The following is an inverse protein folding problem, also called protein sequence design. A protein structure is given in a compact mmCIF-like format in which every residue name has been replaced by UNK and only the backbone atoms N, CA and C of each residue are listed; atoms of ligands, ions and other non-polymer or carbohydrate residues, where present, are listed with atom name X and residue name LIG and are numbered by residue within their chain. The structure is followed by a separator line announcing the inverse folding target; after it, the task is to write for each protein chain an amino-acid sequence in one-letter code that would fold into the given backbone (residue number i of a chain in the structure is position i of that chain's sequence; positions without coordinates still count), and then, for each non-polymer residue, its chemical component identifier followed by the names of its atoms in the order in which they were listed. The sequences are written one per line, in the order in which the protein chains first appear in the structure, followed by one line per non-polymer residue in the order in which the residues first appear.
data_IF_853020561131
#
_entry.id   IF_853020561131
#
_cell.length_a   1.000
_cell.length_b   1.000
_cell.length_c   1.000
_cell.angle_alpha   90.00
_cell.angle_beta   90.00
_cell.angle_gamma   90.00
#
_symmetry.space_group_name_H-M   'P 1'
#
loop_
_entity.id
_entity.type
_entity.pdbx_description
1 polymer ?
#
# COMPACT_ATOMS: atom_id res chain seq x y z
N UNK A 1 17.55 55.51 -21.26
CA UNK A 1 18.40 54.99 -22.19
C UNK A 1 18.70 53.92 -20.91
N UNK A 2 17.86 52.63 -20.74
CA UNK A 2 18.29 51.97 -19.56
C UNK A 2 17.87 50.61 -20.08
N UNK A 3 18.98 49.18 -19.47
CA UNK A 3 18.53 48.14 -19.92
C UNK A 3 17.99 47.36 -19.37
N UNK A 4 17.23 46.54 -20.48
CA UNK A 4 16.24 45.25 -19.98
C UNK A 4 17.06 44.18 -19.14
N UNK A 5 16.65 43.51 -18.43
CA UNK A 5 17.01 42.11 -17.91
C UNK A 5 15.69 41.39 -18.99
N UNK A 6 17.39 40.12 -19.40
CA UNK A 6 16.69 39.05 -20.23
C UNK A 6 16.00 38.08 -19.18
N UNK A 7 14.91 37.19 -19.85
CA UNK A 7 14.68 36.06 -19.21
C UNK A 7 15.24 34.69 -19.80
N UNK A 8 15.00 33.79 -19.34
CA UNK A 8 15.48 32.61 -19.79
C UNK A 8 16.53 31.93 -19.12
N UNK A 9 16.93 30.48 -18.36
CA UNK A 9 16.72 29.45 -19.02
C UNK A 9 16.76 28.30 -18.05
N UNK A 10 15.55 27.29 -17.99
CA UNK A 10 15.08 26.16 -17.52
C UNK A 10 15.94 24.91 -17.88
N UNK A 11 15.96 23.86 -17.11
CA UNK A 11 16.47 22.43 -17.33
C UNK A 11 17.98 22.10 -17.66
N UNK A 12 18.27 21.32 -16.76
CA UNK A 12 19.24 19.86 -17.03
C UNK A 12 18.41 19.23 -16.12
N UNK A 13 17.51 17.71 -16.12
CA UNK A 13 17.76 16.61 -15.71
C UNK A 13 18.87 15.85 -16.30
N UNK A 14 19.49 15.02 -15.02
CA UNK A 14 20.58 13.79 -15.73
C UNK A 14 20.20 12.43 -15.34
N UNK A 15 19.53 11.38 -15.96
CA UNK A 15 19.11 10.23 -16.18
C UNK A 15 20.40 9.30 -16.62
N UNK A 16 20.11 8.74 -14.72
CA UNK A 16 21.56 7.38 -14.83
C UNK A 16 20.63 6.27 -14.72
N UNK A 17 20.42 5.46 -15.37
CA UNK A 17 20.25 3.70 -15.52
C UNK A 17 21.81 3.45 -15.27
N UNK A 18 21.24 2.73 -13.68
CA UNK A 18 22.64 2.21 -13.35
C UNK A 18 22.10 0.31 -13.45
N UNK A 19 22.66 -0.09 -14.04
CA UNK A 19 22.59 -1.77 -14.35
C UNK A 19 22.21 -2.38 -12.92
N UNK A 20 21.84 -3.09 -12.99
CA UNK A 20 21.73 -4.41 -11.77
C UNK A 20 22.14 -5.71 -11.97
N UNK A 21 22.97 -5.96 -12.03
CA UNK A 21 23.79 -7.39 -12.36
C UNK A 21 22.88 -8.70 -11.67
N UNK A 22 22.62 -9.78 -12.70
CA UNK A 22 21.83 -11.05 -12.81
C UNK A 22 22.72 -11.71 -11.25
N UNK A 23 22.11 -11.69 -9.79
CA UNK A 23 22.46 -12.48 -9.13
C UNK A 23 21.77 -14.24 -9.20
N UNK A 24 22.39 -15.33 -9.55
CA UNK A 24 21.49 -16.26 -9.18
C UNK A 24 20.87 -16.88 -8.40
N UNK A 25 19.85 -18.02 -8.18
CA UNK A 25 19.21 -18.09 -6.73
C UNK A 25 19.71 -19.13 -6.86
N UNK A 26 20.85 -19.14 -6.04
CA UNK A 26 21.20 -20.53 -4.75
C UNK A 26 19.98 -20.78 -3.73
N UNK A 27 19.63 -21.86 -4.24
CA UNK A 27 18.55 -22.47 -3.05
C UNK A 27 19.28 -23.13 -1.44
N UNK A 28 18.51 -22.50 -0.40
CA UNK A 28 19.31 -22.71 0.66
C UNK A 28 17.92 -23.19 1.02
N UNK A 29 18.40 -24.06 2.39
CA UNK A 29 17.78 -25.20 2.79
C UNK A 29 16.96 -24.61 3.94
N UNK A 30 15.70 -25.14 4.26
CA UNK A 30 14.69 -24.16 5.62
C UNK A 30 13.24 -25.56 4.89
N UNK A 31 13.60 -26.96 4.48
CA UNK A 31 12.22 -27.51 4.24
C UNK A 31 12.23 -28.70 5.31
N UNK A 32 12.86 -28.63 6.80
CA UNK A 32 12.91 -29.62 7.25
C UNK A 32 12.57 -28.80 8.66
N UNK A 33 11.38 -28.79 9.29
CA UNK A 33 10.31 -28.93 10.98
C UNK A 33 9.49 -27.81 10.93
N UNK A 34 8.05 -28.82 10.08
CA UNK A 34 7.03 -28.49 11.10
C UNK A 34 6.49 -29.65 11.10
N UNK A 35 6.87 -30.71 12.26
CA UNK A 35 5.64 -31.78 12.69
C UNK A 35 4.59 -31.44 13.41
N UNK A 36 3.67 -32.24 13.02
CA UNK A 36 2.48 -32.60 14.45
C UNK A 36 1.85 -31.56 14.96
N UNK A 37 1.10 -30.74 14.35
CA UNK A 37 -0.53 -30.14 15.44
C UNK A 37 -1.27 -30.97 15.02
N UNK A 38 -1.88 -31.57 16.52
CA UNK A 38 -3.09 -32.56 16.50
C UNK A 38 -4.00 -31.75 16.60
N UNK A 39 -4.78 -32.10 15.92
CA UNK A 39 -6.34 -31.04 15.75
C UNK A 39 -7.22 -32.05 16.64
N UNK A 40 -8.03 -31.15 17.61
CA UNK A 40 -8.86 -31.35 18.60
C UNK A 40 -10.26 -31.86 18.20
N UNK A 41 -10.99 -32.88 18.05
CA UNK A 41 -12.12 -33.64 17.87
C UNK A 41 -12.83 -32.75 18.82
N UNK A 42 -14.35 -32.50 18.12
CA UNK A 42 -15.77 -31.66 18.09
C UNK A 42 -16.29 -30.83 17.88
N UNK A 43 -16.78 -30.03 16.69
CA UNK A 43 -17.37 -29.41 16.72
C UNK A 43 -18.61 -29.78 16.05
N UNK A 44 -19.44 -30.30 16.92
CA UNK A 44 -21.06 -30.46 16.34
C UNK A 44 -21.79 -28.69 16.15
N UNK A 45 -22.16 -28.41 15.45
CA UNK A 45 -23.22 -27.77 15.36
C UNK A 45 -22.81 -26.30 14.53
N UNK A 46 -23.27 -26.41 13.26
CA UNK A 46 -23.08 -25.37 12.43
C UNK A 46 -24.35 -25.79 11.38
N UNK A 47 -25.71 -26.13 11.62
CA UNK A 47 -26.13 -25.77 10.62
C UNK A 47 -27.20 -24.20 10.61
N UNK A 48 -27.38 -23.63 9.50
CA UNK A 48 -27.99 -22.36 8.90
C UNK A 48 -26.49 -21.02 8.92
N UNK A 49 -25.71 -21.62 8.16
CA UNK A 49 -25.20 -20.73 6.43
C UNK A 49 -26.17 -20.82 5.75
N UNK A 50 -26.57 -18.96 5.94
CA UNK A 50 -28.04 -18.12 5.00
C UNK A 50 -27.48 -18.81 3.41
N UNK A 51 -27.88 -19.97 3.21
CA UNK A 51 -28.15 -20.09 1.41
C UNK A 51 -28.66 -19.54 0.71
N UNK A 52 -27.81 -17.98 0.27
CA UNK A 52 -28.59 -17.40 -0.75
C UNK A 52 -29.54 -18.28 -1.86
N UNK A 53 -31.19 -17.91 -1.90
CA UNK A 53 -32.02 -18.45 -2.36
C UNK A 53 -31.85 -18.87 -3.59
N UNK A 54 -32.00 -20.64 -3.68
CA UNK A 54 -31.91 -21.25 -4.53
C UNK A 54 -33.14 -20.85 -5.35
N UNK A 55 -32.86 -20.29 -6.45
CA UNK A 55 -34.30 -20.19 -7.51
C UNK A 55 -34.99 -21.15 -7.92
N UNK A 56 -36.16 -21.49 -7.45
CA UNK A 56 -36.27 -22.64 -7.78
C UNK A 56 -37.31 -22.47 -9.23
N UNK A 57 -36.89 -23.13 -10.40
CA UNK A 57 -38.10 -23.07 -11.47
C UNK A 57 -38.89 -23.59 -11.42
N UNK A 58 -40.18 -23.51 -11.60
CA UNK A 58 -41.07 -24.04 -11.73
C UNK A 58 -41.15 -25.31 -12.66
N UNK A 59 -42.11 -26.05 -12.64
CA UNK A 59 -41.92 -27.30 -13.92
C UNK A 59 -42.13 -26.96 -15.36
N UNK A 60 -42.77 -25.65 -15.27
CA UNK A 60 -42.89 -25.17 -16.97
C UNK A 60 -40.98 -24.83 -17.70
N UNK A 61 -41.00 -24.32 -16.59
CA UNK A 61 -39.42 -23.32 -16.76
C UNK A 61 -38.44 -24.26 -16.45
N UNK A 62 -38.19 -25.62 -15.98
CA UNK A 62 -37.05 -26.40 -16.22
C UNK A 62 -37.32 -27.05 -17.38
N UNK A 63 -39.02 -27.79 -17.51
CA UNK A 63 -38.69 -28.64 -18.60
C UNK A 63 -37.88 -27.02 -19.99
N UNK A 64 -38.21 -26.24 -20.04
CA UNK A 64 -38.32 -25.03 -21.20
C UNK A 64 -36.56 -24.62 -21.31
N UNK A 65 -35.60 -25.03 -20.05
CA UNK A 65 -34.55 -24.48 -19.97
C UNK A 65 -33.86 -26.14 -20.08
N UNK A 66 -34.06 -27.28 -19.89
CA UNK A 66 -33.71 -28.62 -20.41
C UNK A 66 -33.73 -28.70 -22.44
N UNK A 67 -34.67 -28.24 -22.29
CA UNK A 67 -35.10 -28.10 -23.94
C UNK A 67 -34.35 -27.11 -24.78
N UNK A 68 -34.08 -25.96 -24.05
CA UNK A 68 -33.23 -25.06 -24.83
C UNK A 68 -31.95 -25.23 -24.42
N UNK A 69 -31.09 -26.11 -23.66
CA UNK A 69 -30.00 -26.91 -23.52
C UNK A 69 -29.54 -28.07 -24.55
N UNK A 70 -30.59 -28.52 -24.96
CA UNK A 70 -30.24 -29.43 -25.71
C UNK A 70 -30.56 -28.91 -26.96
N UNK A 71 -31.00 -28.02 -27.52
CA UNK A 71 -30.95 -27.14 -28.69
C UNK A 71 -29.56 -26.36 -28.46
N UNK A 72 -28.92 -25.71 -27.55
CA UNK A 72 -27.67 -25.22 -27.94
C UNK A 72 -27.03 -26.51 -28.73
N UNK A 73 -27.06 -27.89 -28.59
CA UNK A 73 -26.00 -29.01 -29.61
C UNK A 73 -27.05 -29.63 -31.03
N UNK A 74 -27.94 -28.68 -31.04
CA UNK A 74 -28.46 -28.77 -32.56
C UNK A 74 -27.59 -28.46 -33.73
N UNK A 75 -27.61 -29.55 -34.51
CA UNK A 75 -26.94 -29.39 -35.89
C UNK A 75 -27.23 -28.44 -36.65
N UNK A 76 -28.81 -27.70 -36.60
CA UNK A 76 -28.80 -26.30 -36.77
C UNK A 76 -28.35 -25.33 -36.32
N UNK A 77 -27.60 -24.19 -37.14
CA UNK A 77 -27.36 -22.91 -36.83
C UNK A 77 -28.41 -22.17 -36.27
N UNK A 78 -29.39 -22.44 -36.90
CA UNK A 78 -30.80 -21.33 -36.33
C UNK A 78 -31.45 -21.85 -35.11
N UNK A 79 -31.45 -22.83 -35.02
CA UNK A 79 -32.05 -23.46 -33.46
C UNK A 79 -30.73 -23.52 -32.49
N UNK A 80 -29.78 -23.02 -32.80
CA UNK A 80 -28.96 -22.67 -31.34
C UNK A 80 -28.86 -21.60 -31.17
N UNK A 81 -29.07 -20.10 -32.15
CA UNK A 81 -29.01 -19.17 -31.76
C UNK A 81 -29.90 -18.91 -31.70
N UNK A 82 -31.49 -19.24 -31.74
CA UNK A 82 -32.87 -18.88 -30.96
C UNK A 82 -32.57 -19.15 -29.46
N UNK A 83 -31.96 -20.96 -29.23
CA UNK A 83 -32.05 -21.31 -28.07
C UNK A 83 -30.69 -20.40 -27.18
N UNK A 84 -29.66 -20.07 -27.66
CA UNK A 84 -28.78 -18.59 -26.76
C UNK A 84 -29.62 -17.75 -26.82
N UNK A 85 -30.30 -17.34 -27.26
CA UNK A 85 -31.43 -16.11 -27.24
C UNK A 85 -32.14 -15.84 -26.36
N UNK A 86 -33.07 -17.54 -26.40
CA UNK A 86 -33.99 -17.65 -25.71
C UNK A 86 -33.04 -17.48 -23.94
N UNK A 87 -32.14 -18.40 -23.85
CA UNK A 87 -31.96 -18.76 -22.70
C UNK A 87 -31.56 -16.98 -22.14
N UNK A 88 -30.62 -16.38 -22.97
CA UNK A 88 -30.15 -15.05 -22.48
C UNK A 88 -31.64 -14.04 -22.44
N UNK A 89 -32.94 -14.40 -22.92
CA UNK A 89 -33.93 -13.65 -22.39
C UNK A 89 -34.43 -14.53 -21.11
N UNK A 90 -34.13 -14.91 -20.72
CA UNK A 90 -34.54 -15.47 -19.40
C UNK A 90 -33.56 -14.83 -17.90
N UNK A 91 -32.59 -14.83 -18.46
CA UNK A 91 -32.06 -13.70 -17.74
C UNK A 91 -30.98 -14.32 -16.49
N UNK A 92 -30.55 -13.65 -15.06
CA UNK A 92 -29.60 -14.04 -14.01
C UNK A 92 -29.96 -15.40 -13.30
N UNK A 93 -31.60 -15.89 -13.92
CA UNK A 93 -32.03 -17.16 -12.66
C UNK A 93 -31.66 -18.35 -13.50
N UNK A 94 -31.21 -18.46 -15.10
CA UNK A 94 -30.61 -19.66 -15.72
C UNK A 94 -29.06 -19.85 -15.48
N UNK A 95 -28.23 -18.52 -14.71
CA UNK A 95 -26.88 -18.95 -14.18
C UNK A 95 -26.53 -19.78 -13.31
N UNK A 96 -26.93 -20.51 -12.26
CA UNK A 96 -26.75 -21.50 -11.61
C UNK A 96 -27.08 -22.13 -12.25
N UNK A 97 -28.33 -22.82 -13.00
CA UNK A 97 -28.64 -24.34 -13.63
C UNK A 97 -27.85 -24.27 -14.54
N UNK A 98 -27.29 -23.27 -15.74
CA UNK A 98 -25.86 -23.83 -16.49
C UNK A 98 -24.92 -23.83 -16.32
N UNK A 99 -24.54 -23.05 -14.89
CA UNK A 99 -22.91 -23.78 -14.01
C UNK A 99 -23.00 -25.06 -14.36
N UNK A 100 -24.22 -25.59 -13.55
CA UNK A 100 -24.35 -26.82 -12.88
C UNK A 100 -24.83 -27.94 -14.45
N UNK A 101 -25.08 -27.12 -15.35
CA UNK A 101 -24.60 -28.61 -16.51
C UNK A 101 -23.58 -28.19 -17.40
N UNK A 102 -23.03 -26.55 -17.14
CA UNK A 102 -21.43 -26.66 -17.63
C UNK A 102 -20.90 -27.76 -16.87
N UNK A 103 -20.71 -28.26 -16.06
CA UNK A 103 -19.45 -28.99 -15.06
C UNK A 103 -20.14 -30.68 -15.10
N UNK A 104 -21.48 -31.06 -15.64
CA UNK A 104 -21.99 -32.19 -16.39
C UNK A 104 -21.85 -32.31 -17.42
N UNK A 105 -21.76 -31.51 -18.61
CA UNK A 105 -21.95 -31.96 -19.96
C UNK A 105 -20.87 -32.82 -20.21
N UNK A 106 -20.44 -33.52 -21.30
CA UNK A 106 -19.65 -33.98 -21.99
C UNK A 106 -19.10 -33.51 -23.28
N UNK A 107 -20.01 -32.71 -23.66
CA UNK A 107 -20.39 -31.83 -25.10
C UNK A 107 -19.35 -30.43 -25.12
N UNK A 108 -18.68 -30.28 -26.09
CA UNK A 108 -17.84 -29.31 -25.59
C UNK A 108 -18.83 -28.08 -26.65
N UNK A 109 -18.98 -28.68 -27.81
CA UNK A 109 -20.05 -27.36 -27.75
C UNK A 109 -20.63 -26.70 -26.93
N UNK A 110 -21.96 -27.49 -26.47
CA UNK A 110 -22.63 -26.91 -25.29
C UNK A 110 -22.20 -26.34 -24.16
N UNK A 111 -21.16 -26.95 -23.60
CA UNK A 111 -19.87 -26.29 -22.69
C UNK A 111 -19.47 -24.90 -23.10
N UNK A 112 -18.85 -24.94 -24.57
CA UNK A 112 -18.47 -23.62 -24.63
C UNK A 112 -19.89 -22.31 -24.90
N UNK A 113 -20.91 -22.83 -25.27
CA UNK A 113 -21.84 -21.92 -25.47
C UNK A 113 -22.44 -21.33 -24.19
N UNK A 114 -23.28 -22.33 -23.47
CA UNK A 114 -22.91 -22.06 -21.91
C UNK A 114 -22.10 -21.42 -21.40
N UNK A 115 -21.24 -21.61 -21.14
CA UNK A 115 -20.27 -20.53 -21.01
C UNK A 115 -20.38 -19.26 -21.22
N UNK A 116 -20.63 -19.38 -22.80
CA UNK A 116 -20.82 -18.08 -23.05
C UNK A 116 -22.19 -17.16 -22.58
N UNK A 117 -23.23 -17.81 -22.56
CA UNK A 117 -24.11 -17.32 -21.88
C UNK A 117 -23.84 -16.38 -20.79
N UNK A 118 -23.58 -17.41 -19.92
CA UNK A 118 -23.22 -17.28 -18.52
C UNK A 118 -22.53 -15.73 -18.58
N UNK A 119 -21.22 -15.74 -19.00
CA UNK A 119 -20.29 -15.08 -18.91
C UNK A 119 -21.20 -13.47 -19.67
N UNK A 120 -22.28 -13.69 -21.06
CA UNK A 120 -22.70 -12.59 -21.27
C UNK A 120 -23.67 -11.79 -20.01
N UNK A 121 -24.26 -12.72 -19.60
CA UNK A 121 -25.38 -12.36 -18.78
C UNK A 121 -25.03 -11.89 -17.35
N UNK A 122 -24.21 -12.36 -17.19
CA UNK A 122 -22.72 -11.75 -15.50
C UNK A 122 -23.07 -10.91 -16.03
N UNK A 123 -22.21 -10.67 -16.74
CA UNK A 123 -21.67 -8.94 -17.37
C UNK A 123 -22.30 -8.23 -17.33
N UNK A 124 -23.61 -8.17 -18.14
CA UNK A 124 -24.74 -7.70 -18.14
C UNK A 124 -25.62 -6.94 -16.73
N UNK A 125 -25.41 -8.22 -15.86
CA UNK A 125 -25.97 -7.69 -14.71
C UNK A 125 -25.35 -6.69 -13.82
N UNK A 126 -23.74 -7.40 -14.09
CA UNK A 126 -22.65 -6.72 -12.79
C UNK A 126 -23.10 -4.90 -13.30
N UNK A 127 -22.78 -4.78 -15.12
CA UNK A 127 -23.06 -3.35 -15.12
C UNK A 127 -24.07 -2.33 -14.61
N UNK A 128 -25.23 -3.38 -14.44
CA UNK A 128 -26.45 -2.45 -13.75
C UNK A 128 -26.55 -1.89 -12.19
N UNK A 129 -26.11 -2.93 -12.25
CA UNK A 129 -25.25 -3.14 -10.30
C UNK A 129 -23.81 -2.02 -9.83
N UNK A 130 -23.38 -1.48 -10.98
CA UNK A 130 -22.46 -1.04 -10.96
C UNK A 130 -22.90 0.42 -10.67
N UNK A 131 -23.66 0.40 -11.93
CA UNK A 131 -24.42 1.84 -12.32
C UNK A 131 -25.49 1.89 -11.28
N UNK A 132 -26.07 1.44 -10.77
CA UNK A 132 -27.15 1.23 -9.75
C UNK A 132 -26.31 1.84 -8.61
N UNK A 133 -25.13 1.01 -7.73
CA UNK A 133 -24.47 1.54 -7.14
C UNK A 133 -24.08 3.12 -6.97
N UNK A 134 -23.47 3.09 -8.08
CA UNK A 134 -22.82 4.71 -8.41
C UNK A 134 -23.68 5.46 -8.02
N UNK A 135 -24.72 5.01 -8.64
CA UNK A 135 -26.10 6.27 -8.14
C UNK A 135 -26.77 6.12 -6.53
N UNK A 136 -25.66 5.31 -5.95
CA UNK A 136 -25.89 5.54 -4.38
C UNK A 136 -27.09 4.79 -3.86
N UNK A 137 -27.79 4.02 -4.50
CA UNK A 137 -28.54 2.78 -4.40
C UNK A 137 -28.21 1.64 -3.42
N UNK A 138 -28.67 0.84 -3.04
CA UNK A 138 -28.46 -0.10 -2.00
C UNK A 138 -28.04 -1.59 -2.95
N UNK A 139 -27.29 -1.62 -2.91
CA UNK A 139 -26.50 -2.87 -4.25
C UNK A 139 -25.91 -3.87 -3.05
N UNK A 140 -26.34 -4.76 -2.73
CA UNK A 140 -25.35 -6.23 -1.95
C UNK A 140 -24.05 -6.27 -3.00
N UNK A 141 -23.02 -5.99 -2.81
CA UNK A 141 -22.03 -6.20 -2.79
C UNK A 141 -20.51 -6.76 -1.97
N UNK A 142 -20.24 -7.62 -2.01
CA UNK A 142 -19.14 -8.65 -1.11
C UNK A 142 -17.94 -7.47 -0.53
N UNK A 143 -17.81 -7.42 0.42
CA UNK A 143 -16.58 -6.71 0.64
C UNK A 143 -17.05 -5.13 1.02
N UNK A 144 -18.66 -4.69 1.13
CA UNK A 144 -18.60 -3.36 0.45
C UNK A 144 -18.75 -2.53 2.02
N UNK A 145 -19.78 -3.73 3.30
CA UNK A 145 -19.65 -2.58 4.09
C UNK A 145 -18.48 -2.71 5.20
N UNK A 146 -17.64 -3.41 5.06
CA UNK A 146 -16.71 -3.52 6.10
C UNK A 146 -15.83 -2.38 5.27
N UNK A 147 -15.74 -2.05 3.91
CA UNK A 147 -14.90 -1.02 3.49
C UNK A 147 -15.45 0.29 3.63
N UNK A 148 -16.74 0.41 3.18
CA UNK A 148 -17.33 1.44 3.84
C UNK A 148 -17.16 2.19 4.86
N UNK A 149 -17.51 0.92 5.99
CA UNK A 149 -17.15 1.36 7.50
C UNK A 149 -15.75 2.34 7.60
N UNK A 150 -14.63 1.50 6.67
CA UNK A 150 -13.61 2.37 6.67
C UNK A 150 -13.20 3.26 6.37
N UNK A 151 -13.75 3.90 5.14
CA UNK A 151 -13.61 4.99 3.58
C UNK A 151 -14.75 5.52 3.93
N UNK A 152 -15.68 5.50 4.33
CA UNK A 152 -16.92 5.97 4.23
C UNK A 152 -17.60 5.92 3.05
N UNK A 153 -18.74 6.57 2.65
CA UNK A 153 -19.77 6.46 1.93
C UNK A 153 -20.30 7.62 0.80
N UNK A 154 -19.52 7.83 0.25
CA UNK A 154 -19.66 8.85 -0.88
C UNK A 154 -19.13 8.69 -2.50
N UNK A 155 -19.29 9.13 -3.59
CA UNK A 155 -19.05 8.95 -5.07
C UNK A 155 -17.60 8.11 -5.20
N UNK A 156 -16.49 9.22 -5.03
CA UNK A 156 -15.29 8.56 -4.92
C UNK A 156 -15.60 7.59 -4.15
N UNK A 157 -15.64 6.95 -3.28
CA UNK A 157 -15.04 5.53 -2.58
C UNK A 157 -15.75 5.07 -3.28
N UNK A 158 -17.15 4.79 -3.64
CA UNK A 158 -17.93 3.68 -4.57
C UNK A 158 -17.03 3.37 -6.01
N UNK A 159 -16.81 4.65 -6.69
CA UNK A 159 -15.70 4.46 -7.77
C UNK A 159 -14.86 3.81 -7.78
N UNK A 160 -13.69 3.83 -6.64
CA UNK A 160 -12.40 3.00 -6.01
C UNK A 160 -12.93 2.03 -5.30
N UNK A 161 -14.29 1.52 -4.94
CA UNK A 161 -14.26 -0.08 -5.04
C UNK A 161 -15.17 -0.81 -5.73
N UNK A 162 -15.82 0.14 -6.82
CA UNK A 162 -15.84 -0.27 -8.34
C UNK A 162 -14.33 -0.97 -8.80
N UNK A 163 -14.01 0.07 -8.98
CA UNK A 163 -12.17 -0.09 -9.68
C UNK A 163 -11.24 -1.28 -9.04
N UNK A 164 -11.70 -1.29 -7.89
CA UNK A 164 -11.17 -2.21 -6.76
C UNK A 164 -11.91 -3.73 -7.53
N UNK A 165 -13.19 -4.06 -7.22
CA UNK A 165 -14.18 -5.38 -7.69
C UNK A 165 -13.61 -5.78 -9.16
N UNK A 166 -13.59 -4.94 -9.81
CA UNK A 166 -12.61 -4.84 -11.29
C UNK A 166 -11.73 -5.44 -11.25
N UNK A 167 -10.70 -4.98 -10.73
CA UNK A 167 -9.31 -5.24 -10.90
C UNK A 167 -8.89 -6.23 -9.94
N UNK A 168 -9.34 -6.42 -9.03
CA UNK A 168 -9.23 -7.68 -7.65
C UNK A 168 -9.98 -8.02 -7.06
N UNK A 169 -10.87 -8.94 -8.07
CA UNK A 169 -12.36 -9.50 -7.60
C UNK A 169 -12.43 -9.89 -6.45
N UNK A 170 -11.49 -10.90 -5.73
CA UNK A 170 -10.98 -11.51 -4.98
C UNK A 170 -10.83 -10.78 -3.50
N UNK A 171 -10.52 -9.43 -3.69
CA UNK A 171 -10.03 -9.07 -2.61
C UNK A 171 -11.14 -8.20 -1.64
N UNK A 172 -11.98 -7.92 -2.79
CA UNK A 172 -13.45 -7.18 -1.82
C UNK A 172 -14.46 -8.41 -1.36
N UNK A 173 -14.44 -9.23 -1.89
CA UNK A 173 -15.05 -10.43 -1.21
C UNK A 173 -13.95 -10.82 -0.04
N UNK A 174 -12.72 -11.01 0.18
CA UNK A 174 -11.98 -11.28 1.47
C UNK A 174 -11.81 -10.62 2.68
N UNK A 175 -12.67 -9.28 2.24
CA UNK A 175 -13.01 -7.99 3.52
C UNK A 175 -13.46 -8.98 4.74
N UNK A 176 -15.02 -9.13 4.15
CA UNK A 176 -15.66 -9.87 4.53
C UNK A 176 -15.32 -11.52 5.10
N UNK A 177 -14.73 -12.16 4.57
CA UNK A 177 -13.80 -13.51 4.82
C UNK A 177 -12.92 -13.36 6.35
N UNK A 178 -11.98 -14.36 5.96
CA UNK A 178 -10.66 -15.05 7.75
C UNK A 178 -9.66 -13.94 7.00
N UNK A 179 -9.02 -14.05 7.94
CA UNK A 179 -7.52 -13.68 7.85
C UNK A 179 -6.83 -14.28 6.49
N UNK A 180 -6.78 -15.69 6.30
CA UNK A 180 -6.62 -16.26 5.12
C UNK A 180 -7.07 -16.13 4.30
N UNK A 181 -8.47 -15.82 4.23
CA UNK A 181 -9.36 -15.31 2.59
C UNK A 181 -8.23 -13.65 2.24
N UNK A 182 -7.87 -12.82 3.18
CA UNK A 182 -7.31 -11.57 3.07
C UNK A 182 -5.70 -12.01 2.84
N UNK A 183 -5.29 -13.00 3.36
CA UNK A 183 -3.85 -13.07 2.83
C UNK A 183 -3.86 -13.79 1.29
N UNK A 184 -4.98 -14.39 0.75
CA UNK A 184 -4.98 -14.72 -0.43
C UNK A 184 -5.20 -13.99 -1.31
N UNK A 185 -5.99 -13.06 -1.41
CA UNK A 185 -6.20 -12.11 -1.72
C UNK A 185 -4.89 -11.02 -1.65
N UNK A 186 -4.57 -10.89 -0.78
CA UNK A 186 -3.39 -9.96 -1.19
C UNK A 186 -2.18 -10.34 -1.52
N UNK A 187 -1.99 -11.93 -1.48
CA UNK A 187 -0.64 -12.64 -2.31
C UNK A 187 -1.40 -12.58 -4.44
N UNK A 188 -2.86 -12.57 -4.02
CA UNK A 188 -3.16 -12.32 -5.69
C UNK A 188 -3.08 -11.05 -5.89
N UNK A 189 -3.24 -10.17 -5.12
CA UNK A 189 -2.75 -8.23 -5.31
C UNK A 189 -1.77 -8.60 -6.27
N UNK A 190 -0.65 -8.83 -5.37
CA UNK A 190 0.64 -8.53 -5.53
C UNK A 190 1.13 -9.37 -7.08
N UNK A 191 0.54 -10.69 -7.21
CA UNK A 191 0.41 -11.37 -8.76
C UNK A 191 0.11 -10.10 -9.81
N UNK A 192 -1.11 -10.40 -9.53
CA UNK A 192 -1.48 -8.96 -10.63
C UNK A 192 -0.71 -7.53 -10.82
N UNK A 193 -0.22 -7.28 -9.74
CA UNK A 193 0.55 -5.44 -9.81
C UNK A 193 2.03 -6.27 -10.64
N UNK A 194 2.28 -7.14 -10.20
CA UNK A 194 3.85 -7.60 -10.80
C UNK A 194 3.34 -7.86 -12.64
N UNK A 195 2.59 -9.24 -12.41
CA UNK A 195 2.13 -9.17 -14.18
C UNK A 195 1.90 -7.75 -14.48
N UNK A 196 1.49 -7.03 -14.44
CA UNK A 196 0.66 -5.74 -15.17
C UNK A 196 1.90 -4.97 -15.04
N UNK A 197 2.90 -5.15 -14.18
CA UNK A 197 4.20 -3.81 -14.61
C UNK A 197 5.21 -4.45 -14.96
N UNK A 198 5.64 -5.47 -14.76
CA UNK A 198 6.42 -6.49 -15.54
C UNK A 198 6.16 -7.24 -17.18
N UNK A 199 5.03 -7.92 -17.37
CA UNK A 199 4.79 -8.76 -18.62
C UNK A 199 4.09 -7.62 -19.24
N UNK A 200 3.00 -7.13 -18.78
CA UNK A 200 1.85 -5.96 -19.51
C UNK A 200 3.04 -4.50 -19.82
N UNK A 201 4.05 -4.08 -19.28
CA UNK A 201 4.39 -2.71 -18.73
C UNK A 201 3.76 -1.91 -19.01
N UNK A 202 2.60 -2.01 -18.04
CA UNK A 202 1.82 -0.79 -17.71
C UNK A 202 2.25 -0.70 -16.50
N UNK A 203 1.75 0.77 -16.03
CA UNK A 203 1.52 1.56 -14.31
C UNK A 203 0.44 0.96 -13.78
N UNK A 204 1.20 0.36 -12.46
CA UNK A 204 -0.05 0.05 -11.20
C UNK A 204 -1.19 1.32 -11.30
N UNK A 205 -2.27 1.27 -11.13
CA UNK A 205 -3.28 1.91 -11.06
C UNK A 205 -3.75 2.42 -9.32
N UNK A 206 -4.43 3.20 -9.02
CA UNK A 206 -5.00 3.71 -7.90
C UNK A 206 -5.80 2.18 -7.04
N UNK A 207 -6.48 1.33 -7.75
CA UNK A 207 -6.95 0.32 -7.48
C UNK A 207 -5.55 -0.51 -7.16
N UNK A 208 -4.94 -0.58 -8.14
CA UNK A 208 -3.50 -1.74 -7.65
C UNK A 208 -3.21 -1.40 -6.16
N UNK A 209 -2.94 -0.15 -6.29
CA UNK A 209 -2.54 0.95 -4.86
C UNK A 209 -3.01 0.62 -3.40
N UNK A 210 -4.92 0.61 -3.14
CA UNK A 210 -5.72 0.12 -2.24
C UNK A 210 -5.47 -1.25 -2.13
N UNK A 211 -4.76 -1.97 -3.33
CA UNK A 211 -5.11 -3.45 -3.19
C UNK A 211 -4.18 -3.83 -2.08
N UNK A 212 -2.82 -3.52 -2.15
CA UNK A 212 -1.57 -3.48 -1.74
C UNK A 212 -2.03 -3.22 -0.48
N UNK A 213 -2.57 -2.43 0.34
CA UNK A 213 -2.78 -1.97 1.84
C UNK A 213 -4.27 -2.37 2.30
N UNK A 214 -5.36 -2.67 1.78
CA UNK A 214 -6.47 -2.96 2.38
C UNK A 214 -6.29 -4.52 3.21
N UNK A 215 -5.91 -5.52 2.91
CA UNK A 215 -6.04 -6.93 3.64
C UNK A 215 -5.19 -6.21 4.87
N UNK A 216 -4.52 -5.44 5.25
CA UNK A 216 -3.18 -5.20 6.48
C UNK A 216 -3.94 -4.73 7.11
N UNK A 217 -5.27 -4.23 6.95
CA UNK A 217 -6.49 -3.22 8.09
C UNK A 217 -6.24 -5.03 9.18
N UNK A 218 -5.94 -5.88 8.79
CA UNK A 218 -5.80 -7.41 9.79
C UNK A 218 -4.55 -7.51 10.38
N UNK A 219 -4.34 -7.34 11.61
CA UNK A 219 -3.13 -7.39 12.20
C UNK A 219 -2.67 -8.74 11.63
N UNK A 220 -3.41 -9.68 11.43
CA UNK A 220 -2.82 -10.98 11.80
C UNK A 220 -2.00 -10.90 10.49
N UNK A 221 -2.62 -10.56 8.98
CA UNK A 221 -2.19 -10.85 7.28
C UNK A 221 -0.15 -10.54 7.88
N UNK A 222 0.25 -11.52 7.77
CA UNK A 222 1.67 -11.30 7.36
C UNK A 222 2.35 -10.31 6.69
N UNK A 223 3.29 -9.72 7.22
CA UNK A 223 4.18 -8.73 6.21
C UNK A 223 5.47 -9.09 5.93
N UNK A 224 5.51 -9.69 4.50
CA UNK A 224 6.68 -10.46 4.54
C UNK A 224 7.73 -9.46 3.39
N UNK A 225 8.81 -9.54 3.67
CA UNK A 225 9.62 -8.49 2.87
C UNK A 225 9.40 -8.13 1.14
N UNK A 226 8.80 -9.46 0.61
CA UNK A 226 8.98 -9.77 -0.70
C UNK A 226 7.41 -8.58 -0.91
N UNK A 227 6.89 -8.52 -0.24
CA UNK A 227 5.01 -7.80 -0.29
C UNK A 227 5.56 -6.58 0.13
N UNK A 228 6.74 -5.92 1.21
CA UNK A 228 6.51 -4.28 1.07
C UNK A 228 7.59 -4.20 0.35
N UNK A 229 8.21 -4.92 -0.66
CA UNK A 229 9.20 -4.28 -2.00
C UNK A 229 8.07 -3.73 -2.83
N UNK A 230 6.94 -4.64 -2.86
CA UNK A 230 5.84 -3.98 -3.98
C UNK A 230 5.53 -3.08 -3.83
N UNK A 231 4.45 -3.42 -2.50
CA UNK A 231 4.08 -1.71 -2.06
C UNK A 231 4.46 -0.72 -2.30
N UNK A 232 6.06 -0.26 -1.58
CA UNK A 232 7.30 0.77 -1.44
C UNK A 232 7.11 1.26 -3.19
N UNK A 233 7.10 0.24 -3.81
CA UNK A 233 7.44 0.32 -5.79
C UNK A 233 6.00 1.17 -5.88
N UNK A 234 4.91 0.56 -5.55
CA UNK A 234 3.92 0.66 -6.17
C UNK A 234 3.65 2.70 -5.46
N UNK A 235 3.73 2.75 -4.53
CA UNK A 235 3.14 4.19 -3.73
C UNK A 235 4.36 5.32 -4.50
N UNK A 236 5.39 4.78 -5.36
CA UNK A 236 6.27 5.37 -6.15
C UNK A 236 5.83 5.92 -7.44
N UNK A 237 4.72 5.26 -7.78
CA UNK A 237 3.91 5.10 -9.23
C UNK A 237 2.46 6.36 -8.97
N UNK A 238 2.22 6.29 -10.33
CA UNK A 238 1.07 7.31 -11.03
C UNK A 238 -0.35 7.03 -10.25
N UNK A 239 -0.82 5.69 -10.36
CA UNK A 239 -2.03 5.56 -9.60
C UNK A 239 -1.77 5.72 -7.35
N UNK A 240 -0.48 5.88 -6.90
CA UNK A 240 -0.43 6.28 -5.84
C UNK A 240 -0.38 8.05 -5.48
N UNK A 241 0.23 8.65 -6.71
CA UNK A 241 0.15 9.77 -7.06
C UNK A 241 -1.38 11.15 -7.00
N UNK A 242 -2.38 9.79 -7.97
CA UNK A 242 -3.72 10.03 -7.79
C UNK A 242 -4.37 10.12 -6.51
N UNK A 243 -4.03 9.01 -5.40
CA UNK A 243 -4.50 9.05 -4.38
C UNK A 243 -4.20 9.98 -3.63
N UNK A 244 -3.09 10.77 -3.74
CA UNK A 244 -2.16 11.46 -3.09
C UNK A 244 -2.87 13.18 -3.10
N UNK A 245 -3.17 13.31 -3.96
CA UNK A 245 -3.97 14.78 -4.87
C UNK A 245 -5.26 14.69 -5.08
N UNK A 246 -5.88 13.03 -4.36
CA UNK A 246 -7.42 13.58 -4.41
C UNK A 246 -7.41 13.81 -2.64
N UNK A 247 -8.52 14.83 -2.48
CA UNK A 247 -8.50 14.99 -0.89
C UNK A 247 -9.71 14.34 -0.39
N UNK A 248 -10.32 13.64 -1.45
CA UNK A 248 -11.70 12.39 -0.69
C UNK A 248 -10.63 11.24 -0.17
N UNK A 249 -9.93 10.50 -1.22
CA UNK A 249 -9.32 9.67 -0.86
C UNK A 249 -7.90 9.72 -0.09
N UNK A 250 -7.57 10.79 0.23
CA UNK A 250 -5.89 10.79 0.62
C UNK A 250 -5.86 10.32 2.10
N UNK A 251 -6.93 10.92 2.81
CA UNK A 251 -7.58 10.72 4.35
C UNK A 251 -7.10 9.25 4.69
N UNK A 252 -8.25 8.78 4.10
CA UNK A 252 -8.30 7.40 4.45
C UNK A 252 -7.57 6.64 3.80
N UNK A 253 -6.58 6.76 2.50
CA UNK A 253 -5.54 5.81 2.51
C UNK A 253 -4.35 6.00 3.31
N UNK A 254 -4.27 7.09 4.26
CA UNK A 254 -2.94 7.08 5.18
C UNK A 254 -3.33 6.46 6.30
N UNK A 255 -4.79 6.47 6.70
CA UNK A 255 -4.64 5.98 7.74
C UNK A 255 -5.06 4.50 7.30
N UNK A 256 -5.15 3.72 6.28
CA UNK A 256 -4.63 2.66 5.75
C UNK A 256 -2.99 2.18 6.14
N UNK A 257 -2.15 3.43 5.46
CA UNK A 257 -0.99 3.13 5.23
C UNK A 257 0.19 3.15 6.52
N UNK A 258 -1.29 4.05 8.02
CA UNK A 258 -0.28 3.65 8.78
C UNK A 258 -0.41 2.39 9.61
N UNK A 259 -1.74 1.50 9.32
CA UNK A 259 -2.14 0.51 9.97
C UNK A 259 -0.55 -0.38 9.41
N UNK A 260 -0.60 -0.74 8.43
CA UNK A 260 0.70 -1.55 7.43
C UNK A 260 2.22 -0.79 8.12
N UNK A 261 2.64 0.09 7.96
CA UNK A 261 3.50 0.91 8.66
C UNK A 261 4.27 0.16 9.77
N UNK A 262 3.54 0.55 10.54
CA UNK A 262 4.03 0.49 12.30
C UNK A 262 4.52 -1.50 12.09
N UNK A 263 4.24 -1.67 11.30
CA UNK A 263 4.72 -3.52 11.07
C UNK A 263 5.60 -3.76 10.16
N UNK A 264 6.13 -2.76 9.50
CA UNK A 264 7.29 -2.86 8.71
C UNK A 264 8.59 -3.33 8.94
N UNK A 265 9.11 -4.61 7.88
CA UNK A 265 10.13 -4.91 8.32
C UNK A 265 11.45 -4.21 8.27
N UNK A 266 12.62 -4.75 9.35
CA UNK A 266 13.71 -3.86 8.95
C UNK A 266 14.49 -3.79 7.64
N UNK A 267 14.26 -4.83 6.98
CA UNK A 267 15.03 -5.13 5.64
C UNK A 267 14.41 -3.64 4.98
N UNK A 268 13.08 -3.34 4.86
CA UNK A 268 12.78 -1.78 4.08
C UNK A 268 12.47 -0.73 4.81
N UNK A 269 13.09 -0.95 6.29
CA UNK A 269 12.68 0.34 7.05
C UNK A 269 13.13 1.59 6.58
N UNK A 270 14.00 1.82 5.84
CA UNK A 270 14.70 2.82 5.54
C UNK A 270 13.51 3.76 4.15
N UNK A 271 13.38 2.67 3.69
CA UNK A 271 11.75 3.44 2.54
C UNK A 271 10.52 3.35 3.31
N UNK A 272 9.88 2.42 3.95
CA UNK A 272 9.19 2.55 4.57
C UNK A 272 8.71 4.02 6.12
N UNK A 273 9.82 4.03 6.48
CA UNK A 273 9.94 5.73 7.24
C UNK A 273 9.78 6.91 6.04
N UNK A 274 10.37 7.11 4.94
CA UNK A 274 10.71 7.53 3.90
C UNK A 274 9.10 7.90 3.22
N UNK A 275 8.39 6.47 3.07
CA UNK A 275 7.35 6.69 2.71
C UNK A 275 6.35 7.22 4.06
N UNK A 276 6.34 6.80 5.19
CA UNK A 276 5.54 7.85 6.14
C UNK A 276 6.05 9.80 6.44
N UNK A 277 6.96 9.72 5.56
CA UNK A 277 6.94 11.26 5.73
C UNK A 277 6.31 11.79 4.83
N UNK A 278 6.70 10.71 3.03
CA UNK A 278 6.00 11.70 2.09
C UNK A 278 4.64 11.75 1.74
N UNK A 279 3.88 10.52 2.69
CA UNK A 279 2.23 10.72 2.63
C UNK A 279 1.87 10.94 4.30
N UNK A 280 2.65 12.10 4.77
CA UNK A 280 2.22 12.58 6.25
C UNK A 280 1.68 11.74 6.99
N UNK A 281 2.16 10.54 7.35
CA UNK A 281 1.38 9.38 8.10
C UNK A 281 1.89 10.00 9.70
N UNK A 282 1.59 10.31 10.49
CA UNK A 282 2.19 10.39 11.74
C UNK A 282 2.15 8.89 12.54
N UNK A 283 1.41 7.96 12.43
CA UNK A 283 2.01 6.60 12.56
C UNK A 283 3.65 5.80 12.35
N UNK A 284 4.15 6.95 11.39
CA UNK A 284 5.52 6.71 11.44
C UNK A 284 6.30 6.90 12.39
N UNK A 285 6.46 7.85 13.46
CA UNK A 285 6.48 8.17 14.85
C UNK A 285 6.95 6.46 15.69
N UNK A 286 5.88 5.75 16.03
CA UNK A 286 6.37 4.27 16.64
C UNK A 286 7.28 3.83 15.74
N UNK A 287 6.90 3.79 14.10
CA UNK A 287 8.06 2.63 13.60
C UNK A 287 9.87 3.75 13.92
N UNK A 288 10.02 4.63 13.94
CA UNK A 288 10.87 5.68 14.13
C UNK A 288 11.70 5.27 15.36
N UNK A 289 11.00 5.44 16.34
CA UNK A 289 11.41 4.93 17.63
C UNK A 289 11.60 3.05 17.96
N UNK A 290 10.95 2.73 17.41
CA UNK A 290 11.51 1.36 17.33
C UNK A 290 12.63 1.32 16.94
N UNK A 291 12.74 2.08 15.59
CA UNK A 291 14.03 1.66 14.69
C UNK A 291 15.33 2.21 15.17
N UNK A 292 15.38 2.66 16.33
CA UNK A 292 16.75 3.78 16.81
C UNK A 292 17.66 2.27 17.48
N UNK A 293 16.55 1.16 18.00
CA UNK A 293 17.03 0.13 19.52
C UNK A 293 17.11 -0.85 18.11
N UNK A 294 16.74 -1.44 16.69
CA UNK A 294 16.37 -2.33 15.87
C UNK A 294 17.40 -2.37 15.04
N UNK A 295 17.57 -1.18 14.60
CA UNK A 295 18.60 -0.62 13.43
C UNK A 295 19.91 -0.67 13.53
N UNK A 296 21.03 -0.84 13.07
CA UNK A 296 22.47 -0.40 12.95
C UNK A 296 22.81 0.04 11.61
N UNK A 297 22.21 0.37 10.47
CA UNK A 297 22.75 1.03 9.34
C UNK A 297 22.36 2.69 9.51
N UNK A 298 23.66 3.45 9.71
CA UNK A 298 23.57 5.36 9.54
C UNK A 298 22.38 5.26 9.03
N UNK A 299 22.21 5.50 7.58
CA UNK A 299 21.22 6.14 6.66
C UNK A 299 19.70 5.41 7.60
N UNK A 300 19.21 4.33 7.82
CA UNK A 300 18.27 3.99 8.33
C UNK A 300 17.77 4.98 9.75
N UNK A 301 18.92 4.90 10.56
CA UNK A 301 18.91 5.42 11.68
C UNK A 301 18.38 7.15 11.58
N UNK A 302 19.29 7.92 10.80
CA UNK A 302 19.42 9.21 10.46
C UNK A 302 18.02 9.10 9.90
N UNK A 303 17.18 8.70 9.01
CA UNK A 303 15.66 8.71 8.71
C UNK A 303 14.83 8.40 9.44
N UNK A 304 15.11 7.67 10.70
CA UNK A 304 14.18 7.52 11.72
C UNK A 304 14.54 9.00 12.70
N UNK A 305 15.69 9.67 12.60
CA UNK A 305 15.83 10.58 13.41
C UNK A 305 14.66 12.03 12.67
N UNK A 306 14.71 11.79 11.40
CA UNK A 306 14.24 12.54 10.71
C UNK A 306 12.68 12.88 10.70
N UNK A 307 12.23 11.25 11.02
CA UNK A 307 10.30 10.87 11.05
C UNK A 307 10.35 11.93 12.29
N UNK A 308 11.36 11.40 13.43
CA UNK A 308 10.91 11.61 15.42
C UNK A 308 10.90 13.38 15.11
N UNK A 309 12.14 13.67 14.44
CA UNK A 309 11.68 15.51 14.38
C UNK A 309 10.98 16.19 13.59
N UNK A 310 9.99 15.66 12.70
CA UNK A 310 9.02 15.86 12.26
C UNK A 310 7.85 16.05 12.80
N UNK A 311 7.32 14.08 13.48
CA UNK A 311 6.19 14.10 14.30
C UNK A 311 6.32 13.78 15.33
N UNK A 312 7.60 14.33 16.18
CA UNK A 312 7.54 14.05 17.28
C UNK A 312 7.61 14.82 18.45
N UNK A 313 7.90 14.84 19.60
CA UNK A 313 7.47 15.89 20.86
C UNK A 313 8.96 15.66 21.74
N UNK A 314 8.92 17.09 22.30
CA UNK A 314 10.20 17.22 23.20
C UNK A 314 10.43 15.72 23.86
N UNK A 315 9.63 14.92 24.77
CA UNK A 315 9.55 14.01 25.40
C UNK A 315 10.78 12.72 24.96
N UNK A 316 10.71 12.88 23.01
CA UNK A 316 11.47 11.80 22.35
C UNK A 316 12.79 12.11 22.27
N UNK A 317 13.21 13.33 23.10
CA UNK A 317 14.55 14.09 22.31
C UNK A 317 15.16 12.55 23.38
N UNK A 318 14.92 12.28 24.56
CA UNK A 318 15.26 11.33 25.62
C UNK A 318 16.28 10.37 24.88
N UNK A 319 15.06 9.65 23.89
CA UNK A 319 15.16 8.31 22.97
C UNK A 319 16.62 8.95 22.11
N UNK A 320 16.96 10.21 21.63
CA UNK A 320 17.85 10.28 20.70
C UNK A 320 18.78 11.00 21.37
N UNK A 321 19.49 11.10 22.68
CA UNK A 321 20.43 11.11 23.22
C UNK A 321 21.61 10.38 22.94
N UNK A 322 21.43 9.00 22.93
CA UNK A 322 22.55 8.15 23.08
C UNK A 322 23.33 8.10 21.60
N UNK A 323 22.36 8.61 20.76
CA UNK A 323 23.03 8.99 18.92
C UNK A 323 24.29 10.47 19.27
N UNK A 324 24.10 11.20 19.84
CA UNK A 324 24.98 12.21 19.98
C UNK A 324 26.08 11.86 19.87
N UNK A 325 26.67 10.85 20.50
CA UNK A 325 28.48 10.35 20.59
C UNK A 325 28.35 9.61 19.03
N UNK A 326 27.27 9.53 18.40
CA UNK A 326 27.94 8.48 17.18
C UNK A 326 28.34 9.57 16.10
N UNK A 327 29.67 9.30 15.80
CA UNK A 327 30.40 10.13 14.52
C UNK A 327 29.88 8.86 12.92
N UNK A 328 29.41 7.71 12.88
CA UNK A 328 29.24 7.64 11.49
C UNK A 328 28.82 8.17 11.10
N UNK A 329 28.99 8.14 9.27
CA UNK A 329 28.81 8.70 8.47
C UNK A 329 27.38 8.25 8.27
N UNK A 330 26.07 9.51 7.96
CA UNK A 330 24.62 9.89 8.33
C UNK A 330 24.28 10.03 6.09
N UNK A 331 25.81 10.38 5.73
CA UNK A 331 25.27 10.81 4.21
C UNK A 331 26.72 10.40 3.44
N UNK A 332 26.84 10.08 2.47
CA UNK A 332 27.97 10.63 1.88
C UNK A 332 28.60 11.76 1.90
N UNK A 333 29.99 11.62 1.66
CA UNK A 333 30.80 13.09 1.90
C UNK A 333 30.41 14.38 0.54
N UNK A 334 30.14 14.96 0.97
CA UNK A 334 29.73 16.26 0.03
C UNK A 334 30.76 17.19 -0.52
N UNK A 335 30.52 18.24 -1.36
CA UNK A 335 31.91 19.07 -1.63
C UNK A 335 30.99 20.39 -1.16
N UNK A 336 31.40 21.41 -0.85
CA UNK A 336 30.85 23.39 -0.41
C UNK A 336 31.60 23.78 -0.55
N UNK A 337 31.84 24.94 -1.24
CA UNK A 337 32.98 25.56 -1.94
C UNK A 337 33.96 25.07 -1.90
N UNK A 338 34.30 23.54 -2.12
CA UNK A 338 35.68 23.29 -2.46
C UNK A 338 36.01 22.85 -1.11
N UNK A 339 35.85 22.72 -0.13
CA UNK A 339 35.52 21.97 1.24
C UNK A 339 34.61 20.34 1.00
N UNK A 340 35.31 19.82 1.93
CA UNK A 340 34.92 18.12 1.83
C UNK A 340 33.97 18.36 3.39
N UNK A 341 32.73 18.35 2.95
CA UNK A 341 31.95 18.11 4.19
C UNK A 341 30.61 16.81 4.74
N UNK A 342 30.86 16.73 5.75
CA UNK A 342 30.24 15.15 6.15
C UNK A 342 29.19 15.50 7.28
N UNK A 343 28.28 14.71 6.94
CA UNK A 343 27.01 15.12 8.35
C UNK A 343 27.52 13.84 8.90
N UNK A 344 27.37 13.45 9.91
CA UNK A 344 27.76 12.29 10.71
C UNK A 344 26.35 12.12 12.00
N UNK A 345 25.84 11.02 12.38
CA UNK A 345 24.78 10.88 12.98
C UNK A 345 24.28 11.52 13.83
N UNK A 346 25.42 11.96 14.92
CA UNK A 346 25.67 12.91 15.73
C UNK A 346 24.91 14.27 15.29
N UNK A 347 25.10 14.67 14.35
CA UNK A 347 24.62 16.19 14.14
C UNK A 347 23.32 15.91 13.65
N UNK A 348 22.69 14.97 12.97
CA UNK A 348 21.66 14.44 12.78
C UNK A 348 20.75 14.38 14.11
N UNK A 349 21.36 13.90 14.94
CA UNK A 349 20.84 13.70 16.77
C UNK A 349 20.44 14.96 16.86
N UNK A 350 21.66 16.16 16.97
CA UNK A 350 21.65 17.54 17.82
C UNK A 350 20.26 18.45 16.71
N UNK A 351 20.38 17.54 15.60
CA UNK A 351 19.41 18.79 14.74
C UNK A 351 17.99 18.44 14.89
N UNK A 352 18.06 16.96 15.68
CA UNK A 352 16.71 16.41 16.11
C UNK A 352 16.49 17.19 17.16
N UNK A 353 17.16 16.83 17.99
CA UNK A 353 16.79 17.95 19.65
C UNK A 353 16.79 19.22 19.43
N UNK A 354 17.05 20.09 18.52
CA UNK A 354 16.97 21.35 18.37
C UNK A 354 15.25 21.60 17.73
N UNK A 355 15.06 20.58 16.94
CA UNK A 355 13.48 20.55 16.17
C UNK A 355 12.50 20.12 17.22
N UNK A 356 12.75 19.44 17.94
CA UNK A 356 12.09 19.27 19.30
C UNK A 356 11.94 20.00 20.05
N UNK A 357 12.72 21.17 20.43
CA UNK A 357 12.82 22.01 21.28
C UNK A 357 12.77 23.07 21.02
N UNK A 358 11.97 23.49 19.53
CA UNK A 358 11.34 24.18 18.89
C UNK A 358 12.85 25.58 19.26
N UNK A 359 14.18 25.40 18.69
CA UNK A 359 15.31 26.10 19.01
C UNK A 359 15.25 26.07 17.91
N UNK A 360 16.03 27.82 17.38
CA UNK A 360 16.62 28.28 16.39
C UNK A 360 18.11 27.72 15.78
N UNK A 361 17.87 27.30 14.88
CA UNK A 361 18.61 26.13 14.22
C UNK A 361 20.36 26.72 13.98
N UNK A 362 20.20 28.03 13.41
CA UNK A 362 20.91 28.99 13.19
C UNK A 362 21.96 29.69 14.14
N UNK A 363 20.57 30.11 15.02
CA UNK A 363 21.65 30.48 16.71
C UNK A 363 22.31 29.67 17.38
N UNK A 364 21.97 27.63 16.85
CA UNK A 364 22.70 26.82 17.44
C UNK A 364 23.92 26.43 16.78
N UNK A 365 23.88 26.90 15.63
CA UNK A 365 25.31 26.85 14.43
C UNK A 365 25.00 26.01 13.24
N UNK A 366 24.02 25.18 12.67
CA UNK A 366 23.42 24.42 12.12
C UNK A 366 23.31 25.33 10.54
N UNK A 367 24.15 26.86 10.24
CA UNK A 367 24.15 27.44 9.02
C UNK A 367 22.79 28.13 8.77
N UNK A 368 22.62 28.03 7.87
CA UNK A 368 21.47 28.58 7.28
C UNK A 368 20.28 26.94 7.21
N UNK A 369 20.24 26.30 7.89
CA UNK A 369 19.29 25.20 7.37
C UNK A 369 17.57 25.57 8.05
N UNK A 370 16.76 25.75 7.33
CA UNK A 370 15.54 25.57 7.67
C UNK A 370 15.04 24.35 7.84
N UNK A 371 13.79 24.09 8.98
CA UNK A 371 13.08 22.78 8.75
C UNK A 371 12.34 22.69 7.40
N UNK A 372 12.32 21.43 7.19
CA UNK A 372 11.78 21.19 5.80
C UNK A 372 10.30 20.33 6.12
N UNK A 373 9.12 20.85 5.71
CA UNK A 373 7.67 20.51 5.43
C UNK A 373 7.44 18.88 5.36
N UNK A 374 8.05 18.31 4.85
CA UNK A 374 8.33 16.90 4.47
C UNK A 374 9.29 16.00 5.30
N UNK A 375 10.21 16.22 5.38
CA UNK A 375 11.54 15.95 6.59
C UNK A 375 11.96 16.46 7.68
N UNK A 376 11.40 17.20 8.24
CA UNK A 376 11.65 17.80 9.18
C UNK A 376 12.94 18.51 9.20
N UNK A 377 14.16 18.49 8.35
CA UNK A 377 15.56 18.77 7.72
C UNK A 377 15.77 18.01 6.92
N UNK A 378 16.83 18.46 6.00
CA UNK A 378 17.31 17.97 5.01
C UNK A 378 18.93 17.48 5.16
N UNK A 379 19.37 16.46 5.37
CA UNK A 379 20.70 15.62 6.44
C UNK A 379 21.65 16.30 5.58
N UNK A 380 21.60 16.61 4.34
CA UNK A 380 22.59 17.44 3.52
C UNK A 380 22.77 19.04 4.03
N UNK A 381 22.08 19.38 4.81
CA UNK A 381 21.97 21.05 5.21
C UNK A 381 22.64 21.12 6.63
N UNK A 382 22.96 19.85 7.13
CA UNK A 382 23.59 19.99 8.66
C UNK A 382 24.61 19.85 8.58
N UNK A 383 25.48 19.53 7.28
CA UNK A 383 26.69 18.91 7.25
C UNK A 383 28.00 20.17 7.97
N UNK A 384 28.93 19.41 8.24
CA UNK A 384 30.41 19.88 8.73
C UNK A 384 31.51 20.18 7.69
N UNK A 385 32.46 20.64 7.58
CA UNK A 385 33.21 20.66 7.39
C UNK A 385 34.07 19.77 7.83
N UNK A 386 34.79 19.03 7.32
CA UNK A 386 35.79 17.95 7.86
C UNK A 386 37.20 18.08 8.12
N UNK A 387 37.27 19.90 8.20
CA UNK A 387 38.24 20.68 8.57
C UNK A 387 38.57 21.50 9.51
N UNK A 388 36.95 21.36 10.16
CA UNK A 388 36.59 22.42 11.29
C UNK A 388 35.67 21.56 11.94
N UNK A 389 36.73 20.56 13.06
CA UNK A 389 36.20 20.04 14.33
C UNK A 389 35.21 21.21 14.97
N UNK A 390 36.00 22.49 15.22
CA UNK A 390 35.58 23.53 16.28
C UNK A 390 34.30 23.88 16.53
N UNK A 391 33.41 23.81 14.54
CA UNK A 391 32.19 24.09 14.32
C UNK A 391 31.12 23.50 15.05
N UNK A 392 31.40 21.90 15.18
CA UNK A 392 30.42 21.14 15.65
C UNK A 392 30.83 21.11 17.16
N UNK A 393 31.69 21.46 17.99
CA UNK A 393 32.10 20.94 19.02
C UNK A 393 31.24 22.70 19.38
N UNK A 394 31.10 23.74 19.38
CA UNK A 394 30.20 24.28 19.94
C UNK A 394 28.70 24.28 19.50
N UNK A 395 28.17 24.20 18.43
CA UNK A 395 26.95 23.21 17.93
C UNK A 395 26.57 22.31 19.07
N UNK A 396 27.70 21.20 19.24
CA UNK A 396 27.45 20.48 20.76
C UNK A 396 26.69 21.26 21.67
N UNK A 397 27.54 22.08 22.21
CA UNK A 397 28.08 22.67 23.59
C UNK A 397 26.56 23.50 24.01
N UNK A 398 26.38 24.04 22.88
CA UNK A 398 24.65 24.97 22.48
C UNK A 398 23.62 23.99 22.72
N UNK A 399 23.85 22.61 22.03
CA UNK A 399 22.31 21.48 22.51
C UNK A 399 22.84 20.73 23.99
N UNK A 400 23.89 20.65 24.31
CA UNK A 400 23.77 20.52 25.88
C UNK A 400 22.90 21.33 26.95
N UNK A 401 23.55 22.71 26.19
CA UNK A 401 23.01 23.86 26.95
C UNK A 401 21.91 24.00 27.38
N UNK A 402 20.85 23.55 26.28
CA UNK A 402 19.33 23.80 26.05
C UNK A 402 18.56 22.16 26.49
N UNK A 403 19.40 21.44 26.84
CA UNK A 403 18.80 20.11 27.35
C UNK A 403 18.94 19.97 28.76
N UNK A 404 20.12 21.29 29.71
CA UNK A 404 20.13 21.18 30.92
C UNK A 404 19.30 22.29 31.20
N UNK A 405 18.86 23.83 30.38
CA UNK A 405 17.74 24.25 30.59
C UNK A 405 16.13 23.65 30.48
N UNK A 406 16.12 23.28 29.71
CA UNK A 406 14.37 22.15 30.20
C UNK A 406 14.33 21.54 31.12
N UNK A 407 15.19 20.81 31.52
CA UNK A 407 15.32 20.05 32.57
C UNK A 407 14.91 20.51 34.16
N UNK A 408 15.65 22.14 34.06
CA UNK A 408 15.65 23.14 34.92
C UNK A 408 13.82 23.73 34.80
N UNK A 409 13.40 24.00 33.78
CA UNK A 409 11.99 24.46 33.63
C UNK A 409 10.51 23.08 33.83
N UNK A 410 11.14 21.98 33.68
CA UNK A 410 10.15 20.93 33.83
C UNK A 410 10.44 20.17 35.57
N UNK A 411 11.13 20.67 36.50
CA UNK A 411 11.46 20.86 37.61
C UNK A 411 10.86 21.20 38.71
N UNK A 412 10.35 22.71 38.28
CA UNK A 412 10.11 23.58 38.62
C UNK A 412 8.13 23.79 38.91
#
# INVERSE_FOLDING_TARGET
MSPIPTASRWLYAAILIALVPHVGFAQSPADEAIDRVELPDGVEGAEDADVAPVVVFDEEQQAKFDTLIDQLASGEFAKRERAAAELMDMGLDVVGPLRDRIAETQDAEVRLRAEQIVRQLTVGDMQTRINDFLAGRDVDFAGWEVIRSMLGDNGTIREMFVELTQAHPTLTASMDGSTRDRVIALEQAIATVQNRTFIERKFPTRADTFAMVLPTVDPKVPITVGYETVLLSVLQKTGASEIARNGQLAPSFRALLGRWLIRSTLSNRYEALTAGMTWDVADALPLAVATLTEANQADTLSTALQVIARFGKREHALLVLPLLEDSRPASETGEVFGDAVRTELRDVAMATIAILYDADLTELGFGDLQTHPTYGFIMGDIAYPGNDPEARAKTREKIDQLLVKADKVEGS
#
